data_IF_475208439282
#
_entry.id   IF_475208439282
#
_cell.length_a   1.000
_cell.length_b   1.000
_cell.length_c   1.000
_cell.angle_alpha   90.00
_cell.angle_beta   90.00
_cell.angle_gamma   90.00
#
_symmetry.space_group_name_H-M   'P 1'
#
loop_
_entity.id
_entity.type
_entity.pdbx_description
1 polymer ?
#
# COMPACT_ATOMS: atom_id res chain seq x y z
N UNK A 1 -3.84 -5.30 -41.68
CA UNK A 1 -2.95 -4.70 -40.49
C UNK A 1 -3.58 -5.18 -39.19
N UNK A 2 -3.10 -6.27 -39.03
CA UNK A 2 -4.11 -6.83 -37.20
C UNK A 2 -3.47 -5.79 -36.02
N UNK A 3 -5.05 -5.70 -35.74
CA UNK A 3 -4.55 -4.77 -34.44
C UNK A 3 -4.55 -5.98 -33.11
N UNK A 4 -3.04 -5.99 -33.13
CA UNK A 4 -2.72 -6.85 -31.43
C UNK A 4 -3.36 -5.70 -30.52
N UNK A 5 -4.37 -6.24 -29.77
CA UNK A 5 -5.02 -6.11 -28.50
C UNK A 5 -3.77 -6.73 -27.59
N UNK A 6 -3.34 -5.58 -27.12
CA UNK A 6 -2.41 -6.15 -26.04
C UNK A 6 -3.10 -6.21 -24.52
N UNK A 7 -4.13 -7.43 -24.16
CA UNK A 7 -4.71 -7.54 -22.90
C UNK A 7 -4.27 -6.60 -21.71
N UNK A 8 -3.84 -5.27 -21.57
CA UNK A 8 -3.34 -4.75 -20.15
C UNK A 8 -4.56 -5.47 -19.38
N UNK A 9 -4.81 -5.97 -18.72
CA UNK A 9 -5.82 -6.01 -17.67
C UNK A 9 -5.91 -5.10 -16.42
N UNK A 10 -5.94 -3.45 -16.90
CA UNK A 10 -5.53 -2.68 -15.79
C UNK A 10 -6.68 -2.69 -14.99
N UNK A 11 -6.69 -2.22 -13.89
CA UNK A 11 -7.98 -2.18 -12.73
C UNK A 11 -8.50 -0.67 -13.24
N UNK A 12 -9.41 0.07 -13.63
CA UNK A 12 -9.71 1.58 -13.58
C UNK A 12 -9.20 1.96 -12.23
N UNK A 13 -9.22 3.33 -12.87
CA UNK A 13 -8.15 4.14 -11.68
C UNK A 13 -9.46 4.21 -10.63
N UNK A 14 -10.70 4.67 -10.55
CA UNK A 14 -11.77 4.30 -9.42
C UNK A 14 -11.62 3.57 -8.82
N UNK A 15 -11.51 1.99 -9.15
CA UNK A 15 -11.82 1.08 -8.42
C UNK A 15 -10.31 0.44 -7.68
N UNK A 16 -9.32 0.82 -8.63
CA UNK A 16 -7.58 0.93 -7.86
C UNK A 16 -7.33 2.17 -6.25
N UNK A 17 -8.05 3.39 -6.62
CA UNK A 17 -8.55 4.42 -5.46
C UNK A 17 -9.44 3.93 -4.57
N UNK A 18 -10.44 3.39 -4.95
CA UNK A 18 -11.21 2.52 -3.73
C UNK A 18 -10.78 1.69 -3.19
N UNK A 19 -10.28 0.91 -3.79
CA UNK A 19 -9.29 -0.31 -2.79
C UNK A 19 -7.94 0.46 -2.30
N UNK A 20 -7.39 1.30 -2.66
CA UNK A 20 -6.47 1.73 -1.26
C UNK A 20 -7.03 2.29 -0.43
N UNK A 21 -8.31 3.05 -0.67
CA UNK A 21 -9.00 3.56 0.57
C UNK A 21 -9.45 3.25 1.35
N UNK A 22 -9.54 1.74 1.42
CA UNK A 22 -10.05 0.87 2.52
C UNK A 22 -8.93 -0.23 3.04
N UNK A 23 -7.77 -0.04 1.96
CA UNK A 23 -6.84 -0.95 2.07
C UNK A 23 -6.01 -0.27 3.30
N UNK A 24 -5.83 1.19 3.34
CA UNK A 24 -4.95 2.00 3.73
C UNK A 24 -5.03 2.07 5.66
N UNK A 25 -6.60 2.12 5.82
CA UNK A 25 -7.11 2.04 7.21
C UNK A 25 -6.80 0.44 7.75
N UNK A 26 -7.40 -0.49 6.98
CA UNK A 26 -7.03 -2.03 6.86
C UNK A 26 -5.67 -2.33 7.59
N UNK A 27 -4.66 -1.26 6.67
CA UNK A 27 -3.42 -1.99 7.11
C UNK A 27 -2.67 -1.34 8.74
N UNK A 28 -3.35 -0.09 8.86
CA UNK A 28 -2.68 0.60 9.86
C UNK A 28 -4.24 0.58 10.91
N UNK A 29 -5.16 -0.32 11.19
CA UNK A 29 -5.19 -1.34 12.13
C UNK A 29 -5.36 -2.74 12.07
N UNK A 30 -4.87 -3.40 11.71
CA UNK A 30 -4.03 -4.58 11.59
C UNK A 30 -3.45 -5.21 12.45
N UNK A 31 -2.36 -4.55 12.46
CA UNK A 31 -1.12 -5.13 13.38
C UNK A 31 -1.88 -4.96 15.12
N UNK A 32 -2.74 -3.78 15.68
CA UNK A 32 -3.79 -3.68 16.42
C UNK A 32 -4.61 -5.03 16.69
N UNK A 33 -5.41 -4.78 16.08
CA UNK A 33 -6.02 -6.16 15.92
C UNK A 33 -5.64 -7.20 15.99
N UNK A 34 -4.65 -8.01 15.48
CA UNK A 34 -3.83 -9.08 15.26
C UNK A 34 -3.00 -9.38 16.68
N UNK A 35 -2.95 -8.17 17.66
CA UNK A 35 -2.21 -7.66 18.67
C UNK A 35 -0.68 -7.75 18.35
N UNK A 36 -0.40 -7.45 17.18
CA UNK A 36 1.12 -7.21 16.93
C UNK A 36 2.11 -6.35 17.52
N UNK A 37 3.43 -6.26 17.50
CA UNK A 37 4.14 -5.96 18.38
C UNK A 37 4.38 -4.16 17.96
N UNK A 38 4.68 -2.96 18.74
CA UNK A 38 4.57 -1.48 18.49
C UNK A 38 5.01 -1.30 17.37
N UNK A 39 6.22 -2.16 16.80
CA UNK A 39 7.22 -1.74 15.48
C UNK A 39 6.01 -2.01 14.88
N UNK A 40 5.50 -3.23 14.36
CA UNK A 40 4.41 -3.52 14.05
C UNK A 40 3.34 -2.50 13.29
N UNK A 41 2.95 -1.97 14.61
CA UNK A 41 1.75 -1.58 14.70
C UNK A 41 2.50 0.37 14.46
N UNK A 42 3.51 0.92 14.51
CA UNK A 42 4.08 1.89 14.01
C UNK A 42 4.10 1.99 12.65
N UNK A 43 4.82 0.94 12.08
CA UNK A 43 4.97 0.96 10.10
C UNK A 43 3.82 0.48 9.36
N UNK A 44 2.90 -0.23 9.68
CA UNK A 44 1.63 -0.17 9.52
C UNK A 44 0.80 1.24 9.52
N UNK A 45 0.78 1.25 10.79
CA UNK A 45 0.17 2.71 10.75
C UNK A 45 0.68 3.87 9.45
N UNK A 46 2.01 4.28 9.69
CA UNK A 46 2.79 4.85 8.85
C UNK A 46 2.62 4.90 7.02
N UNK A 47 2.65 3.45 6.84
CA UNK A 47 2.33 2.96 5.26
C UNK A 47 0.87 2.76 5.15
N UNK A 48 0.05 2.64 6.05
CA UNK A 48 -1.47 2.34 5.45
C UNK A 48 -1.80 4.36 5.46
N UNK A 49 -1.43 4.83 6.71
CA UNK A 49 -1.73 6.62 6.47
C UNK A 49 -0.88 6.88 4.98
N UNK A 50 0.22 6.93 4.14
CA UNK A 50 0.66 7.13 3.39
C UNK A 50 -0.08 6.35 2.23
N UNK A 51 -0.69 5.47 2.01
CA UNK A 51 -1.10 4.82 1.22
C UNK A 51 -2.73 5.47 1.08
N UNK A 52 -3.62 5.46 2.48
CA UNK A 52 -4.43 6.31 1.96
C UNK A 52 -4.77 8.02 1.47
N UNK A 53 -3.57 8.52 1.85
CA UNK A 53 -3.16 10.30 1.65
C UNK A 53 -3.38 9.57 -0.14
N UNK A 54 -2.33 8.79 -1.11
CA UNK A 54 -2.52 8.89 -2.10
C UNK A 54 -3.82 8.42 -2.73
N UNK A 55 -4.43 7.73 -2.52
CA UNK A 55 -6.06 7.27 -2.75
C UNK A 55 -6.94 8.61 -2.39
N UNK A 56 -6.76 9.26 -1.68
CA UNK A 56 -7.51 10.56 -1.17
C UNK A 56 -7.35 11.37 -2.36
N UNK A 57 -5.58 11.69 -3.05
CA UNK A 57 -5.56 12.61 -3.66
C UNK A 57 -5.68 11.91 -5.42
N UNK A 58 -5.72 10.50 -5.31
CA UNK A 58 -6.14 9.93 -6.66
C UNK A 58 -7.93 10.66 -7.05
N UNK A 59 -8.53 10.26 -5.89
CA UNK A 59 -9.97 10.06 -6.16
C UNK A 59 -10.67 11.64 -6.25
N UNK A 60 -9.56 12.95 -5.64
CA UNK A 60 -10.36 14.22 -5.45
C UNK A 60 -10.31 15.02 -6.91
N UNK A 61 -11.38 15.82 -7.08
CA UNK A 61 -12.01 16.57 -8.18
C UNK A 61 -10.58 17.77 -8.77
N UNK A 62 -9.50 17.52 -8.07
CA UNK A 62 -8.33 17.82 -8.43
C UNK A 62 -6.80 17.53 -8.11
N UNK A 63 -6.44 16.69 -9.10
CA UNK A 63 -5.40 15.65 -9.20
C UNK A 63 -4.49 16.77 -9.03
N UNK A 64 -3.36 17.08 -7.83
CA UNK A 64 -1.83 17.64 -7.55
C UNK A 64 -0.68 16.66 -8.51
N UNK A 65 -0.93 15.25 -7.86
CA UNK A 65 -0.02 14.52 -8.41
C UNK A 65 0.06 14.19 -9.91
N UNK A 66 1.09 13.72 -10.78
CA UNK A 66 1.10 13.03 -12.25
C UNK A 66 1.13 11.58 -11.36
N UNK A 67 0.20 10.73 -12.96
CA UNK A 67 -0.45 9.32 -12.41
C UNK A 67 0.93 8.75 -12.09
N UNK A 68 1.71 9.43 -13.16
CA UNK A 68 3.40 8.30 -12.89
C UNK A 68 4.17 8.64 -11.84
N UNK A 69 3.60 9.55 -11.04
CA UNK A 69 4.42 9.46 -9.58
C UNK A 69 3.34 9.11 -8.73
N UNK A 70 2.25 8.88 -9.05
CA UNK A 70 1.29 8.11 -8.09
C UNK A 70 1.89 6.75 -7.67
N UNK A 71 1.92 6.21 -9.45
CA UNK A 71 2.23 4.75 -9.44
C UNK A 71 4.11 4.55 -8.75
N UNK A 72 4.48 5.24 -9.03
CA UNK A 72 5.81 5.54 -8.28
C UNK A 72 6.04 5.62 -7.09
N UNK A 73 4.96 6.08 -6.32
CA UNK A 73 4.93 6.16 -5.12
C UNK A 73 4.37 4.59 -4.36
N UNK A 74 3.39 4.29 -5.17
CA UNK A 74 2.59 2.62 -5.02
C UNK A 74 3.65 1.44 -4.88
N UNK A 75 4.81 1.68 -6.13
CA UNK A 75 6.60 0.58 -6.20
C UNK A 75 6.82 1.06 -4.75
N UNK A 76 7.27 2.17 -4.87
CA UNK A 76 8.39 2.43 -3.55
C UNK A 76 7.62 2.22 -2.19
N UNK A 77 5.91 2.65 -2.04
CA UNK A 77 5.56 2.14 -0.30
C UNK A 77 5.47 0.70 -0.79
N UNK A 78 5.52 -0.36 -1.54
CA UNK A 78 5.30 -1.66 -1.61
C UNK A 78 6.89 -1.91 -1.42
N UNK A 79 7.78 -1.62 -2.06
CA UNK A 79 9.45 -2.09 -1.61
C UNK A 79 9.55 -1.87 -0.41
N UNK A 80 8.94 -0.76 0.45
CA UNK A 80 9.44 0.09 2.10
C UNK A 80 8.42 -1.58 2.62
N UNK A 81 7.15 -1.45 2.36
CA UNK A 81 6.61 -3.19 3.59
C UNK A 81 7.39 -3.76 3.21
N UNK A 82 7.91 -4.30 1.97
CA UNK A 82 8.57 -5.80 1.70
C UNK A 82 9.77 -5.41 3.22
N UNK A 83 10.92 -4.30 2.60
CA UNK A 83 12.02 -4.04 3.64
C UNK A 83 11.55 -4.36 4.90
N UNK A 84 10.63 -3.53 5.49
CA UNK A 84 10.00 -3.35 6.41
C UNK A 84 9.75 -4.50 7.52
N UNK A 85 8.97 -5.60 6.50
CA UNK A 85 8.67 -6.75 7.05
C UNK A 85 9.72 -7.39 7.25
N UNK A 86 11.22 -7.84 6.49
CA UNK A 86 12.15 -8.58 6.80
C UNK A 86 12.94 -7.59 8.01
N UNK A 87 12.86 -6.53 7.76
CA UNK A 87 13.74 -6.14 8.92
C UNK A 87 13.40 -6.31 10.35
N UNK A 88 11.41 -6.69 10.33
CA UNK A 88 10.89 -6.40 12.10
C UNK A 88 11.56 -8.42 11.94
N UNK A 89 11.30 -8.93 11.05
CA UNK A 89 11.16 -10.70 11.29
C UNK A 89 12.59 -11.34 11.26
N UNK A 90 13.52 -10.37 11.00
CA UNK A 90 15.08 -10.51 11.24
C UNK A 90 15.30 -9.88 12.62
N UNK A 91 14.42 -8.72 12.83
CA UNK A 91 15.09 -8.19 14.58
C UNK A 91 14.30 -8.42 15.52
N UNK A 92 12.94 -9.21 15.06
CA UNK A 92 12.32 -9.79 16.71
C UNK A 92 11.93 -11.18 16.47
N UNK A 93 12.56 -11.66 15.63
CA UNK A 93 12.17 -12.95 15.39
C UNK A 93 10.70 -13.44 14.77
N UNK A 94 9.92 -12.30 15.01
CA UNK A 94 8.14 -12.30 14.91
C UNK A 94 7.60 -12.46 13.41
N UNK A 95 8.26 -13.71 12.81
CA UNK A 95 8.08 -13.49 11.21
C UNK A 95 6.48 -13.34 11.04
N UNK A 96 5.72 -13.28 11.71
CA UNK A 96 4.06 -13.29 10.84
C UNK A 96 3.62 -11.86 11.02
N UNK A 97 4.65 -11.01 12.29
CA UNK A 97 4.66 -9.81 11.86
C UNK A 97 5.55 -9.51 10.34
N UNK A 98 6.51 -10.38 10.16
CA UNK A 98 6.92 -9.79 8.73
C UNK A 98 6.37 -9.88 7.92
N UNK A 99 5.90 -11.03 7.81
CA UNK A 99 4.90 -11.02 6.76
C UNK A 99 3.71 -10.50 6.52
N UNK A 100 3.21 -9.66 7.58
CA UNK A 100 1.75 -8.65 7.06
C UNK A 100 1.74 -7.82 6.25
N UNK A 101 3.54 -7.09 6.38
CA UNK A 101 4.26 -6.28 5.55
C UNK A 101 4.61 -6.47 4.47
#
# INVERSE_FOLDING_TARGET
>A
MKYVMAASRSIPLAAHAAIETVAGPAIMAAPLLLGFGQTAAIVGFVIGALLLGLAIQAAGPRRTIPLSAHAGFDYTLAAVSVLAGLAIGIGTGEWVQGIFL
#
